data_IF_408197304415
#
_entry.id   IF_408197304415
#
_cell.length_a   1.000
_cell.length_b   1.000
_cell.length_c   1.000
_cell.angle_alpha   90.00
_cell.angle_beta   90.00
_cell.angle_gamma   90.00
#
_symmetry.space_group_name_H-M   'P 1'
#
loop_
_entity.id
_entity.type
_entity.pdbx_description
1 polymer ?
#
# COMPACT_ATOMS: atom_id res chain seq x y z
N UNK A 1 -1.08 -7.14 14.12
CA UNK A 1 -1.57 -7.59 12.77
C UNK A 1 -1.55 -8.40 12.06
N UNK A 2 -2.62 -9.34 11.95
CA UNK A 2 -2.60 -10.55 11.41
C UNK A 2 -3.08 -10.47 10.36
N UNK A 3 -2.45 -10.97 8.75
CA UNK A 3 -2.84 -10.92 7.04
C UNK A 3 -3.10 -12.46 6.87
N UNK A 4 -4.59 -12.60 6.04
CA UNK A 4 -5.22 -13.81 5.61
C UNK A 4 -4.45 -13.86 4.52
N UNK A 5 -3.21 -14.97 4.26
CA UNK A 5 -2.69 -15.29 3.14
C UNK A 5 -3.63 -16.23 1.78
N UNK A 6 -3.18 -16.14 0.53
CA UNK A 6 -3.98 -16.61 -0.31
C UNK A 6 -4.18 -18.02 -0.12
N UNK A 7 -3.03 -19.37 0.60
CA UNK A 7 -3.36 -20.05 1.03
C UNK A 7 -4.07 -20.48 2.41
N UNK A 8 -4.59 -19.49 3.10
CA UNK A 8 -5.76 -19.12 4.12
C UNK A 8 -4.90 -19.34 5.45
N UNK A 9 -3.39 -18.76 5.01
CA UNK A 9 -2.84 -19.10 6.67
C UNK A 9 -2.85 -17.63 7.20
N UNK A 10 -2.86 -17.46 8.43
CA UNK A 10 -2.40 -16.16 9.32
C UNK A 10 -1.37 -15.97 9.34
N UNK A 11 -0.61 -14.58 8.93
CA UNK A 11 0.61 -14.70 9.17
C UNK A 11 0.77 -12.83 9.57
N UNK A 12 1.87 -12.36 10.51
CA UNK A 12 2.44 -11.34 10.83
C UNK A 12 2.51 -10.22 9.54
N UNK A 13 1.38 -9.19 9.90
CA UNK A 13 1.67 -8.09 8.49
C UNK A 13 3.34 -7.88 8.74
N UNK A 14 3.96 -8.02 7.52
CA UNK A 14 5.21 -7.27 7.17
C UNK A 14 5.43 -6.25 6.61
N UNK A 15 5.59 -5.14 7.43
CA UNK A 15 5.75 -3.70 6.78
C UNK A 15 6.91 -3.31 5.63
N UNK A 16 8.20 -3.97 6.05
CA UNK A 16 9.22 -3.98 5.45
C UNK A 16 8.50 -4.47 3.70
N UNK A 17 8.39 -5.33 3.68
CA UNK A 17 7.85 -6.10 2.68
C UNK A 17 7.17 -4.72 1.91
N UNK A 18 5.70 -4.43 2.64
CA UNK A 18 5.32 -3.20 2.00
C UNK A 18 6.20 -2.02 1.28
N UNK A 19 6.74 -1.49 2.45
CA UNK A 19 7.58 -0.08 2.41
C UNK A 19 8.52 -0.71 1.08
N UNK A 20 9.47 -1.62 0.89
CA UNK A 20 9.73 -2.25 -0.69
C UNK A 20 9.16 -1.97 -1.90
N UNK A 21 7.95 -2.44 -1.65
CA UNK A 21 7.23 -2.43 -2.99
C UNK A 21 6.85 -1.40 -3.25
N UNK A 22 6.22 -0.37 -2.19
CA UNK A 22 5.82 1.36 -2.27
C UNK A 22 6.87 1.73 -3.13
N UNK A 23 8.37 1.97 -2.15
CA UNK A 23 9.20 2.49 -2.84
C UNK A 23 9.60 2.30 -3.87
N UNK A 24 9.30 1.33 -4.16
CA UNK A 24 9.53 0.66 -5.94
C UNK A 24 9.04 0.98 -6.72
N UNK A 25 7.64 1.09 -6.31
CA UNK A 25 6.66 1.57 -7.60
C UNK A 25 6.82 3.27 -7.71
N UNK A 26 7.69 3.53 -6.63
CA UNK A 26 7.50 5.35 -6.68
C UNK A 26 9.32 5.03 -7.36
N UNK A 27 9.91 4.50 -7.26
CA UNK A 27 11.25 4.90 -7.60
C UNK A 27 11.23 5.05 -8.93
N UNK A 28 11.90 6.40 -9.49
CA UNK A 28 11.94 7.23 -10.79
C UNK A 28 10.57 8.04 -11.00
N UNK A 29 9.43 7.73 -10.10
CA UNK A 29 8.62 8.77 -9.94
C UNK A 29 9.03 10.01 -8.97
N UNK A 30 8.80 11.21 -10.02
CA UNK A 30 8.53 12.62 -9.52
C UNK A 30 8.01 13.17 -9.07
N UNK A 31 7.45 13.61 -7.92
CA UNK A 31 6.42 14.19 -7.14
C UNK A 31 5.58 13.20 -6.45
N UNK A 32 5.55 12.01 -5.92
CA UNK A 32 4.47 10.93 -5.10
C UNK A 32 5.88 10.86 -4.22
N UNK A 33 5.10 10.23 -2.78
CA UNK A 33 6.11 9.92 -1.20
C UNK A 33 5.18 8.73 -1.04
N UNK A 34 6.26 7.51 -1.39
CA UNK A 34 5.97 6.14 -0.69
C UNK A 34 5.52 5.95 0.69
N UNK A 35 5.84 7.26 1.57
CA UNK A 35 5.29 7.01 2.93
C UNK A 35 4.21 7.76 3.20
N UNK A 36 3.57 8.56 1.77
CA UNK A 36 1.97 8.97 2.20
C UNK A 36 1.19 8.44 1.53
N UNK A 37 1.43 6.80 0.69
CA UNK A 37 1.13 6.05 0.12
C UNK A 37 0.81 5.05 1.46
N UNK A 38 1.41 4.69 2.29
CA UNK A 38 1.62 4.08 3.45
C UNK A 38 0.86 4.10 4.19
N UNK A 39 1.28 5.77 5.01
CA UNK A 39 0.49 5.99 6.01
C UNK A 39 -1.28 5.75 5.28
N UNK A 40 -1.84 6.58 4.12
CA UNK A 40 -3.21 6.22 3.91
C UNK A 40 -3.58 5.09 3.63
N UNK A 41 -3.12 4.13 3.48
CA UNK A 41 -3.61 2.18 2.82
C UNK A 41 -3.10 2.53 4.37
N UNK A 42 -2.31 2.42 5.71
CA UNK A 42 -2.57 1.95 6.84
C UNK A 42 -3.74 1.85 7.76
N UNK A 43 -4.18 3.02 7.12
CA UNK A 43 -5.49 3.57 7.88
C UNK A 43 -6.62 2.52 7.82
N UNK A 44 -6.88 1.87 6.38
CA UNK A 44 -7.66 1.20 5.61
C UNK A 44 -7.28 -0.27 6.36
N UNK A 45 -6.29 -0.44 7.08
CA UNK A 45 -5.79 -2.27 7.38
C UNK A 45 -6.84 -2.34 8.53
N UNK A 46 -7.41 -3.88 8.36
CA UNK A 46 -7.86 -4.71 9.39
C UNK A 46 -7.49 -5.98 9.95
N UNK A 47 -7.72 -6.17 11.12
CA UNK A 47 -7.42 -7.66 11.49
C UNK A 47 -7.54 -8.56 10.37
N UNK A 48 -6.85 -9.27 10.23
CA UNK A 48 -7.68 -10.31 9.36
C UNK A 48 -7.70 -10.01 8.04
N UNK A 49 -7.00 -8.70 7.63
CA UNK A 49 -7.11 -9.25 6.25
C UNK A 49 -6.56 -9.28 5.43
N UNK A 50 -7.41 -9.77 3.97
CA UNK A 50 -6.41 -10.85 2.88
C UNK A 50 -5.72 -10.26 2.14
N UNK A 51 -4.43 -10.81 1.92
CA UNK A 51 -3.30 -10.18 1.05
C UNK A 51 -3.92 -9.55 -0.49
N UNK A 52 -4.88 -10.11 -0.74
CA UNK A 52 -5.36 -9.60 -2.24
C UNK A 52 -5.90 -7.99 -1.88
N UNK A 53 -6.74 -7.89 -0.88
CA UNK A 53 -7.40 -6.40 -0.11
C UNK A 53 -6.09 -5.55 0.02
N UNK A 54 -5.22 -6.06 0.83
CA UNK A 54 -3.84 -4.86 0.99
C UNK A 54 -3.47 -4.35 -0.42
N UNK A 55 -3.76 -5.10 -1.02
CA UNK A 55 -2.71 -4.67 -2.76
C UNK A 55 -3.76 -3.58 -3.18
N UNK A 56 -5.04 -4.32 -3.38
CA UNK A 56 -6.23 -3.17 -3.60
C UNK A 56 -6.46 -1.70 -2.80
N UNK A 57 -6.33 -1.67 -1.41
CA UNK A 57 -6.45 -0.98 -0.92
C UNK A 57 -5.08 -0.33 -1.13
N UNK A 58 -3.49 -0.52 -1.18
CA UNK A 58 -2.56 0.39 -1.59
C UNK A 58 -3.03 0.84 -2.69
N UNK A 59 -3.12 0.17 -4.08
CA UNK A 59 -3.68 0.75 -5.24
C UNK A 59 -4.43 1.60 -4.93
N UNK A 60 -5.82 2.07 -4.20
CA UNK A 60 -6.99 2.92 -4.10
C UNK A 60 -6.05 4.03 -3.31
N UNK A 61 -5.37 3.80 -2.39
CA UNK A 61 -4.66 4.78 -1.40
C UNK A 61 -3.85 5.76 -2.73
N UNK A 62 -3.24 5.07 -3.24
CA UNK A 62 -2.21 5.58 -4.53
C UNK A 62 -3.16 6.04 -5.39
N UNK A 63 -4.07 6.00 -5.85
CA UNK A 63 -5.02 6.44 -6.90
C UNK A 63 -5.84 8.26 -6.44
N UNK A 64 -6.11 7.85 -4.53
CA UNK A 64 -6.32 8.85 -3.97
C UNK A 64 -5.29 9.76 -3.92
N UNK A 65 -4.24 10.03 -3.90
CA UNK A 65 -3.45 10.96 -3.65
C UNK A 65 -3.07 11.33 -5.46
N UNK A 66 -3.90 11.10 -6.55
CA UNK A 66 -3.56 11.54 -7.59
C UNK A 66 -4.79 12.84 -7.52
N UNK A 67 -3.69 14.04 -7.51
CA UNK A 67 -4.49 15.46 -7.33
C UNK A 67 -3.90 16.16 -9.07
N UNK A 68 -4.44 17.25 -9.14
CA UNK A 68 -3.77 18.30 -10.00
C UNK A 68 -2.15 18.83 -9.75
N UNK A 69 -2.12 18.88 -8.64
CA UNK A 69 -0.78 19.10 -7.67
C UNK A 69 0.00 18.20 -7.85
N UNK A 70 -0.03 16.69 -7.88
CA UNK A 70 0.55 15.53 -7.78
C UNK A 70 0.07 14.01 -8.95
N UNK A 71 0.44 14.68 -10.55
CA UNK A 71 -0.39 13.82 -11.52
C UNK A 71 0.29 12.70 -11.52
N UNK A 72 1.54 12.38 -11.20
CA UNK A 72 2.35 11.63 -10.92
C UNK A 72 2.03 10.15 -9.89
N UNK A 73 1.41 10.31 -9.45
CA UNK A 73 0.77 8.90 -8.86
C UNK A 73 -0.25 8.17 -9.35
N UNK A 74 0.02 8.48 -11.11
CA UNK A 74 -1.25 7.80 -11.97
C UNK A 74 -0.37 6.79 -12.37
#
# INVERSE_FOLDING_TARGET
MQVKKRDGRLEDLNIDKLHKVVMYACEDITGVSASQVEINSQIQFFDSIATEDIQETLIKSAADLISEEYPNYQ
#
